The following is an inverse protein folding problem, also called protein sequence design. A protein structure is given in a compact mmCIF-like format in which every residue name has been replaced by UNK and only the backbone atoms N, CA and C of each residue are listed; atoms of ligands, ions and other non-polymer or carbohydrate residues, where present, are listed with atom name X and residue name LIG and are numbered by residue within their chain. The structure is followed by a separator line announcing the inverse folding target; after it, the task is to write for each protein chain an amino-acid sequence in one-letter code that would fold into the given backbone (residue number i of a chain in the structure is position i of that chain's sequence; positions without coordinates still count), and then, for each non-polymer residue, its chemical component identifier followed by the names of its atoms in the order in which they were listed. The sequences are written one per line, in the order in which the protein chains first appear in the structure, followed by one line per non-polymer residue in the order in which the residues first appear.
data_IF_985194649377
#
_entry.id   IF_985194649377
#
_cell.length_a   1.000
_cell.length_b   1.000
_cell.length_c   1.000
_cell.angle_alpha   90.00
_cell.angle_beta   90.00
_cell.angle_gamma   90.00
#
_symmetry.space_group_name_H-M   'P 1'
#
loop_
_entity.id
_entity.type
_entity.pdbx_description
1 polymer ?
#
# COMPACT_ATOMS: atom_id res chain seq x y z
N UNK A 1 -10.55 -4.72 13.62
CA UNK A 1 -11.02 -5.59 12.95
C UNK A 1 -9.61 -5.77 11.59
N UNK A 2 -8.80 -6.66 11.11
CA UNK A 2 -8.19 -6.84 9.92
C UNK A 2 -8.73 -7.61 9.25
N UNK A 3 -8.10 -6.98 7.81
CA UNK A 3 -8.91 -7.57 6.47
C UNK A 3 -7.38 -7.18 5.53
N UNK A 4 -7.48 -8.72 4.31
CA UNK A 4 -6.42 -8.61 3.22
C UNK A 4 -7.29 -8.08 1.88
N UNK A 5 -6.83 -7.10 1.58
CA UNK A 5 -7.02 -6.53 0.39
C UNK A 5 -6.32 -7.44 -0.62
N UNK A 6 -7.39 -7.50 -1.57
CA UNK A 6 -6.53 -8.06 -3.20
C UNK A 6 -6.04 -7.10 -4.13
N UNK A 7 -6.68 -5.81 -3.95
CA UNK A 7 -5.79 -4.63 -4.34
C UNK A 7 -5.60 -3.14 -3.23
N UNK A 8 -4.82 -2.30 -3.77
CA UNK A 8 -4.06 -1.20 -2.68
C UNK A 8 -5.52 -0.15 -2.64
N UNK A 9 -6.49 0.23 -3.67
CA UNK A 9 -6.79 1.41 -3.46
C UNK A 9 -8.44 0.98 -2.93
N UNK A 10 -8.57 -0.03 -2.69
CA UNK A 10 -10.23 -0.41 -2.67
C UNK A 10 -10.87 -1.02 -1.71
N UNK A 11 -10.77 -1.02 -0.22
CA UNK A 11 -11.28 -1.91 0.58
C UNK A 11 -12.57 -1.87 1.31
N UNK A 12 -13.63 -1.82 0.73
CA UNK A 12 -14.77 -1.75 1.70
C UNK A 12 -15.16 -2.44 3.20
N UNK A 13 -15.49 -2.21 4.17
CA UNK A 13 -15.23 -2.53 5.21
C UNK A 13 -16.57 -2.53 6.03
N UNK A 14 -17.44 -3.61 6.14
CA UNK A 14 -18.30 -3.53 6.45
C UNK A 14 -18.68 -3.75 8.26
N UNK A 15 -19.13 -3.10 8.87
CA UNK A 15 -19.45 -3.09 11.09
C UNK A 15 -20.54 -3.22 11.00
N UNK A 16 -20.92 -3.60 12.54
CA UNK A 16 -22.40 -3.59 12.94
C UNK A 16 -22.27 -3.50 14.48
N UNK A 17 -22.04 -2.28 14.66
CA UNK A 17 -21.62 -1.86 16.43
C UNK A 17 -22.95 -1.71 16.97
N UNK A 18 -22.80 -2.30 18.00
CA UNK A 18 -24.02 -2.22 19.24
C UNK A 18 -23.71 -1.16 20.38
N UNK A 19 -24.80 -0.56 21.24
CA UNK A 19 -24.66 0.13 22.23
C UNK A 19 -25.77 -0.05 23.18
N UNK A 20 -25.76 -0.48 23.84
CA UNK A 20 -26.43 -1.51 25.41
C UNK A 20 -26.78 0.07 26.87
N UNK A 21 -28.07 0.23 26.74
CA UNK A 21 -28.38 1.56 27.71
C UNK A 21 -29.29 0.64 28.60
N UNK A 22 -29.20 1.07 29.51
CA UNK A 22 -30.34 0.58 31.43
C UNK A 22 -31.55 0.95 30.78
N UNK A 23 -31.69 1.85 29.95
CA UNK A 23 -33.01 2.51 29.61
C UNK A 23 -33.82 1.95 28.02
N UNK A 24 -33.19 2.24 27.56
CA UNK A 24 -33.04 2.18 26.12
C UNK A 24 -32.85 1.10 24.94
N UNK A 25 -32.72 0.18 25.72
CA UNK A 25 -32.07 -1.38 25.79
C UNK A 25 -30.76 -1.63 24.47
N UNK A 26 -31.22 -0.99 23.20
CA UNK A 26 -30.07 -1.19 22.01
C UNK A 26 -30.41 0.08 21.38
N UNK A 27 -29.15 0.52 21.35
CA UNK A 27 -29.26 1.53 20.64
C UNK A 27 -28.13 1.36 19.28
N UNK A 28 -27.97 2.33 18.30
CA UNK A 28 -27.63 2.47 16.96
C UNK A 28 -26.28 3.14 17.33
N UNK A 29 -25.35 3.06 17.22
CA UNK A 29 -23.83 4.36 17.45
C UNK A 29 -23.65 4.85 15.97
N UNK A 30 -23.44 5.62 15.80
CA UNK A 30 -23.13 6.97 14.48
C UNK A 30 -21.63 6.41 14.73
N UNK A 31 -21.21 6.22 13.28
CA UNK A 31 -19.50 5.76 13.35
C UNK A 31 -19.00 6.65 12.50
N UNK A 32 -17.33 6.90 12.82
CA UNK A 32 -16.70 7.59 11.69
C UNK A 32 -15.19 6.99 11.67
N UNK A 33 -15.02 6.51 10.48
CA UNK A 33 -15.90 6.41 9.16
C UNK A 33 -17.07 5.39 9.79
N UNK A 34 -18.16 5.65 8.77
CA UNK A 34 -19.41 4.88 8.81
C UNK A 34 -18.94 3.28 8.33
N UNK A 35 -20.10 2.12 8.66
CA UNK A 35 -19.77 1.26 8.22
C UNK A 35 -20.08 1.07 6.86
N UNK A 36 -19.16 0.22 5.89
CA UNK A 36 -19.57 0.42 4.18
C UNK A 36 -18.31 1.38 3.63
N UNK A 37 -17.71 2.04 4.44
CA UNK A 37 -16.83 2.68 3.61
C UNK A 37 -15.36 2.33 3.32
N UNK A 38 -15.00 3.26 2.45
CA UNK A 38 -13.71 2.38 1.76
C UNK A 38 -12.17 2.75 2.68
N UNK A 39 -11.90 2.20 3.35
CA UNK A 39 -10.24 1.79 4.36
C UNK A 39 -9.06 2.20 3.53
N UNK A 40 -7.87 2.60 3.83
CA UNK A 40 -6.72 2.76 3.14
C UNK A 40 -6.08 1.44 3.57
N UNK A 41 -5.01 1.09 2.69
CA UNK A 41 -3.83 0.55 3.49
C UNK A 41 -3.58 0.73 4.75
N UNK A 42 -2.95 0.33 5.52
CA UNK A 42 -2.38 0.39 7.04
C UNK A 42 -3.84 0.49 8.20
N UNK A 43 -3.58 1.39 9.06
CA UNK A 43 -4.47 1.13 10.72
C UNK A 43 -5.23 2.55 10.80
N UNK A 44 -6.67 2.24 10.03
CA UNK A 44 -7.17 3.52 10.61
C UNK A 44 -8.28 2.95 11.91
N UNK A 45 -8.28 4.03 12.37
CA UNK A 45 -8.94 4.09 13.57
C UNK A 45 -10.69 5.27 13.66
N UNK A 46 -11.46 4.03 14.17
CA UNK A 46 -12.96 4.24 14.24
C UNK A 46 -13.91 4.88 15.26
N UNK A 47 -14.03 6.05 14.86
CA UNK A 47 -14.96 6.28 16.51
C UNK A 47 -16.47 6.31 16.51
N UNK A 48 -16.68 5.74 17.30
CA UNK A 48 -18.78 5.49 17.21
C UNK A 48 -19.18 6.30 18.10
N UNK A 49 -20.01 6.81 17.78
CA UNK A 49 -20.96 7.48 19.59
C UNK A 49 -22.57 7.01 19.08
N UNK A 50 -22.82 6.53 20.38
CA UNK A 50 -24.50 6.63 21.13
C UNK A 50 -24.54 7.68 21.48
N UNK A 51 -26.35 7.36 21.50
CA UNK A 51 -26.93 8.80 22.23
C UNK A 51 -27.99 8.23 22.72
N UNK A 52 -28.57 8.56 24.11
CA UNK A 52 -29.62 7.66 24.57
C UNK A 52 -30.55 8.87 24.19
N UNK A 53 -32.24 8.46 24.24
CA UNK A 53 -33.50 9.41 24.24
C UNK A 53 -33.43 10.19 24.91
N UNK A 54 -32.47 10.75 26.24
CA UNK A 54 -32.47 11.93 27.01
C UNK A 54 -31.47 12.93 26.77
N UNK A 55 -30.45 12.33 26.02
CA UNK A 55 -29.25 13.28 25.34
C UNK A 55 -27.72 13.01 26.27
N UNK A 56 -27.57 12.01 26.68
CA UNK A 56 -26.73 11.20 27.22
C UNK A 56 -25.91 10.43 25.94
N UNK A 57 -24.47 10.99 25.30
CA UNK A 57 -23.67 10.11 24.78
C UNK A 57 -22.22 9.53 25.30
N UNK A 58 -22.29 8.18 24.58
CA UNK A 58 -20.86 7.80 24.77
C UNK A 58 -20.40 7.12 23.93
N UNK A 59 -19.10 7.51 23.68
CA UNK A 59 -17.69 7.27 22.19
C UNK A 59 -17.05 6.63 23.09
N UNK A 60 -16.78 5.47 22.06
CA UNK A 60 -16.05 4.40 22.03
C UNK A 60 -15.26 4.12 20.35
N UNK A 61 -14.21 3.33 20.81
CA UNK A 61 -13.19 3.18 19.46
C UNK A 61 -12.42 2.14 19.09
N UNK A 62 -12.33 1.58 17.52
CA UNK A 62 -11.73 -0.02 17.89
C UNK A 62 -10.90 0.67 16.11
N UNK A 63 -10.01 -0.17 15.57
CA UNK A 63 -9.19 0.06 14.75
C UNK A 63 -9.88 -0.59 13.53
N UNK A 64 -9.57 -0.56 12.34
CA UNK A 64 -9.62 -1.75 10.93
C UNK A 64 -8.34 -1.19 10.06
N UNK A 65 -7.80 -2.43 10.36
CA UNK A 65 -6.60 -2.69 9.41
C UNK A 65 -6.38 -3.08 8.42
N UNK A 66 -6.21 -2.93 7.03
CA UNK A 66 -6.10 -3.67 6.00
C UNK A 66 -4.47 -3.62 5.25
N UNK A 67 -4.69 -5.15 5.29
CA UNK A 67 -3.03 -5.63 5.07
C UNK A 67 -3.54 -5.69 3.53
N UNK A 68 -2.38 -5.16 3.06
CA UNK A 68 -2.14 -5.57 0.97
C UNK A 68 -0.57 -6.16 1.07
N UNK A 69 -0.51 -6.89 0.62
CA UNK A 69 0.43 -8.11 0.51
C UNK A 69 1.50 -8.10 -1.16
N UNK A 70 0.45 -7.21 -1.92
CA UNK A 70 0.76 -6.84 -3.17
C UNK A 70 1.75 -5.56 -3.40
N UNK A 71 2.04 -5.35 -4.78
CA UNK A 71 2.60 -4.45 -4.70
C UNK A 71 1.95 -3.00 -4.97
N UNK A 72 2.38 -1.79 -4.89
CA UNK A 72 1.56 -0.45 -5.14
C UNK A 72 2.92 0.46 -5.86
N UNK A 73 2.82 0.59 -6.73
CA UNK A 73 3.69 1.47 -7.73
C UNK A 73 2.83 2.24 -8.58
N UNK A 74 3.02 3.83 -8.28
CA UNK A 74 2.19 4.73 -9.09
C UNK A 74 2.53 4.99 -10.47
N UNK A 75 1.36 5.14 -11.32
CA UNK A 75 1.36 5.24 -12.83
C UNK A 75 2.30 6.13 -13.12
N UNK A 76 2.77 7.24 -12.74
CA UNK A 76 3.88 8.22 -13.32
C UNK A 76 5.29 7.92 -13.45
N UNK A 77 5.22 6.14 -12.63
CA UNK A 77 6.86 6.10 -12.70
C UNK A 77 6.98 5.32 -13.82
N UNK A 78 5.83 5.12 -14.47
CA UNK A 78 5.99 4.59 -16.03
C UNK A 78 7.05 5.86 -16.66
N UNK A 79 6.61 6.65 -16.90
CA UNK A 79 7.46 7.64 -17.22
C UNK A 79 8.94 7.99 -17.30
N UNK A 80 9.31 7.70 -16.04
CA UNK A 80 10.55 7.26 -15.63
C UNK A 80 11.05 6.36 -16.03
N UNK A 81 10.39 4.59 -15.73
CA UNK A 81 10.94 3.67 -16.21
C UNK A 81 10.98 3.59 -18.20
N UNK A 82 10.65 4.95 -18.52
CA UNK A 82 10.53 4.60 -19.92
C UNK A 82 12.09 5.55 -20.16
N UNK A 83 12.18 6.97 -19.80
CA UNK A 83 13.26 7.50 -19.83
C UNK A 83 14.53 6.69 -19.13
N UNK A 84 14.74 6.04 -18.47
CA UNK A 84 15.89 4.66 -18.02
C UNK A 84 15.72 3.78 -19.10
N UNK A 85 14.49 3.05 -18.80
CA UNK A 85 14.89 1.93 -20.47
C UNK A 85 15.80 2.80 -21.85
N UNK A 86 15.33 3.86 -22.03
CA UNK A 86 15.60 4.52 -23.18
C UNK A 86 16.93 5.04 -22.90
N UNK A 87 17.66 4.76 -22.44
CA UNK A 87 19.04 5.66 -21.98
C UNK A 87 18.95 7.02 -20.96
N UNK A 88 17.90 7.80 -21.08
CA UNK A 88 17.79 9.40 -20.37
C UNK A 88 18.42 9.10 -19.44
N UNK A 89 18.15 8.51 -18.51
CA UNK A 89 19.00 8.19 -16.90
C UNK A 89 19.40 6.76 -17.11
N UNK A 90 20.53 7.57 -16.04
CA UNK A 90 21.40 6.75 -15.98
C UNK A 90 20.92 5.53 -14.63
N UNK A 91 21.77 4.23 -14.75
CA UNK A 91 21.25 3.30 -13.82
C UNK A 91 21.07 4.05 -12.64
N UNK A 92 22.15 4.23 -11.41
CA UNK A 92 22.75 5.06 -10.59
C UNK A 92 21.33 5.84 -10.27
N UNK A 93 21.64 7.35 -10.90
CA UNK A 93 20.25 7.85 -10.65
C UNK A 93 18.77 7.21 -10.50
N UNK A 94 18.61 6.47 -11.40
CA UNK A 94 17.41 5.11 -11.40
C UNK A 94 16.95 4.32 -9.93
N UNK A 95 18.25 3.91 -9.68
CA UNK A 95 18.30 3.01 -8.46
C UNK A 95 18.07 3.96 -7.15
N UNK A 96 18.45 5.17 -7.25
CA UNK A 96 19.03 5.76 -6.52
C UNK A 96 17.31 6.59 -6.52
N UNK A 97 16.13 6.88 -7.04
CA UNK A 97 15.21 7.18 -7.02
C UNK A 97 14.08 6.15 -6.58
N UNK A 98 14.19 5.11 -7.31
CA UNK A 98 13.88 3.25 -6.33
C UNK A 98 14.39 3.32 -5.25
N UNK A 99 14.90 3.47 -4.82
CA UNK A 99 15.27 3.25 -3.39
C UNK A 99 14.92 4.13 -2.74
N UNK A 100 14.73 5.47 -2.81
CA UNK A 100 14.08 6.52 -1.83
C UNK A 100 12.37 6.41 -1.86
N UNK A 101 11.80 5.75 -3.31
CA UNK A 101 10.09 5.91 -3.54
C UNK A 101 10.14 4.86 -2.40
N UNK A 102 11.00 3.37 -2.49
CA UNK A 102 10.49 2.27 -1.36
C UNK A 102 10.78 2.92 0.11
N UNK A 103 11.67 3.77 0.39
CA UNK A 103 11.79 3.96 1.78
C UNK A 103 11.21 4.38 2.44
N UNK A 104 10.37 5.45 1.46
CA UNK A 104 9.38 6.29 2.02
C UNK A 104 7.53 5.91 1.45
N UNK A 105 7.55 4.30 1.74
CA UNK A 105 6.58 3.93 0.90
C UNK A 105 5.47 4.42 0.25
N UNK A 106 6.17 5.01 -0.80
CA UNK A 106 5.38 5.04 -2.05
C UNK A 106 5.51 4.24 -2.77
N UNK A 107 6.57 3.68 -2.86
CA UNK A 107 6.37 2.26 -4.00
C UNK A 107 6.10 1.17 -2.67
N UNK A 108 5.54 0.47 -3.21
CA UNK A 108 5.07 -0.78 -2.04
C UNK A 108 5.82 -1.96 -2.87
N UNK A 109 6.63 -3.10 -2.13
CA UNK A 109 7.46 -4.17 -2.36
C UNK A 109 7.17 -5.36 -1.80
N UNK A 110 6.89 -6.36 -2.31
CA UNK A 110 6.90 -7.56 -0.87
C UNK A 110 8.24 -7.76 -0.48
N UNK A 111 7.72 -8.02 1.01
CA UNK A 111 8.88 -7.79 2.14
C UNK A 111 9.56 -9.02 1.09
N UNK A 112 11.15 -8.82 1.28
CA UNK A 112 12.10 -9.36 0.74
C UNK A 112 13.32 -8.95 1.20
N UNK A 113 14.40 -10.52 1.72
CA UNK A 113 15.84 -10.05 2.18
C UNK A 113 16.41 -9.17 1.57
N UNK A 114 16.81 -8.10 1.92
CA UNK A 114 18.31 -7.13 1.44
C UNK A 114 19.32 -8.66 0.91
N UNK A 115 19.54 -8.00 -0.52
CA UNK A 115 20.80 -9.04 -0.73
C UNK A 115 21.81 -8.27 -0.32
N UNK A 116 23.17 -9.07 0.67
CA UNK A 116 24.54 -7.99 0.73
C UNK A 116 25.29 -8.17 -0.10
N UNK A 117 25.15 -7.98 -1.32
CA UNK A 117 25.74 -7.85 -2.94
C UNK A 117 26.27 -6.55 -3.19
N UNK A 118 27.41 -7.00 -3.49
CA UNK A 118 28.30 -5.91 -3.24
C UNK A 118 28.35 -4.75 -4.93
N UNK A 119 27.10 -4.80 -5.51
CA UNK A 119 27.07 -3.81 -6.27
C UNK A 119 27.17 -4.40 -7.65
N UNK A 120 26.64 -4.35 -8.94
CA UNK A 120 26.98 -4.56 -10.29
C UNK A 120 26.27 -3.99 -11.53
N UNK A 121 26.24 -4.19 -12.41
CA UNK A 121 25.76 -3.23 -13.30
C UNK A 121 24.20 -4.04 -13.36
N UNK A 122 23.12 -2.96 -13.46
CA UNK A 122 21.94 -3.47 -13.69
C UNK A 122 21.36 -4.13 -15.15
N UNK A 123 20.91 -5.32 -14.79
CA UNK A 123 20.98 -6.59 -15.64
C UNK A 123 19.97 -5.81 -17.02
N UNK A 124 20.45 -6.21 -18.32
CA UNK A 124 19.56 -5.24 -19.49
C UNK A 124 18.32 -5.87 -19.32
N UNK A 125 18.41 -7.33 -19.17
CA UNK A 125 16.37 -7.90 -19.09
C UNK A 125 15.69 -6.92 -18.04
N UNK A 126 16.49 -6.34 -17.18
CA UNK A 126 15.58 -5.24 -16.23
C UNK A 126 15.00 -4.09 -16.82
N UNK A 127 16.29 -3.79 -17.08
CA UNK A 127 15.69 -2.70 -18.44
C UNK A 127 14.54 -2.76 -19.28
N UNK A 128 14.94 -3.71 -20.10
CA UNK A 128 13.76 -4.37 -21.28
C UNK A 128 12.41 -4.37 -20.13
N UNK A 129 12.47 -5.35 -19.10
CA UNK A 129 11.22 -5.35 -18.19
C UNK A 129 10.81 -3.87 -18.12
N UNK A 130 11.08 -2.73 -17.61
CA UNK A 130 10.83 -1.44 -17.60
C UNK A 130 10.52 -0.99 -18.77
N UNK A 131 10.96 -0.92 -19.66
CA UNK A 131 10.66 -0.19 -20.74
C UNK A 131 9.03 -1.82 -21.90
N UNK A 132 8.65 -2.59 -21.17
CA UNK A 132 8.01 -3.01 -21.60
C UNK A 132 6.56 -2.36 -20.48
N UNK A 133 6.80 -2.78 -19.14
CA UNK A 133 6.13 -2.05 -18.30
C UNK A 133 5.41 -0.53 -18.55
N UNK A 134 6.36 0.50 -18.80
CA UNK A 134 6.10 1.61 -19.18
C UNK A 134 4.90 1.89 -20.67
N UNK A 135 5.02 0.81 -21.32
CA UNK A 135 4.25 0.54 -22.34
C UNK A 135 3.02 -0.23 -22.60
N UNK A 136 2.75 -0.19 -20.77
CA UNK A 136 1.90 -1.09 -20.74
C UNK A 136 1.19 -2.83 -21.69
N UNK A 137 2.55 -3.17 -21.83
CA UNK A 137 2.75 -4.52 -22.56
C UNK A 137 2.67 -5.92 -21.29
N UNK A 138 3.45 -5.44 -19.94
CA UNK A 138 3.32 -6.30 -18.98
C UNK A 138 2.62 -5.30 -17.71
N UNK A 139 2.25 -5.99 -17.32
CA UNK A 139 1.75 -5.90 -15.72
C UNK A 139 2.50 -5.00 -14.48
N UNK A 140 1.82 -4.59 -13.55
CA UNK A 140 2.86 -3.99 -12.23
C UNK A 140 3.37 -5.11 -11.53
N UNK A 141 2.89 -6.12 -11.36
CA UNK A 141 3.47 -7.36 -10.83
C UNK A 141 4.64 -8.11 -11.09
N UNK A 142 4.82 -7.97 -12.61
CA UNK A 142 6.07 -8.64 -13.39
C UNK A 142 7.09 -7.42 -13.32
N UNK A 143 6.21 -6.11 -13.53
CA UNK A 143 7.91 -4.82 -12.99
C UNK A 143 7.99 -5.22 -12.19
N UNK A 144 7.05 -5.18 -10.47
CA UNK A 144 7.71 -4.87 -9.32
C UNK A 144 8.61 -6.30 -8.97
N UNK A 145 8.44 -7.48 -9.56
CA UNK A 145 9.16 -8.64 -9.19
C UNK A 145 10.73 -8.45 -9.82
N UNK A 146 10.80 -7.18 -10.66
CA UNK A 146 12.26 -7.28 -11.25
C UNK A 146 12.89 -6.07 -10.03
N UNK A 147 11.96 -5.31 -9.40
CA UNK A 147 12.68 -4.64 -8.93
C UNK A 147 12.88 -5.72 -7.41
N UNK A 148 12.51 -6.64 -7.01
CA UNK A 148 12.75 -7.21 -5.60
C UNK A 148 13.81 -8.03 -6.23
N UNK A 149 14.31 -8.58 -7.19
CA UNK A 149 15.45 -9.06 -7.90
C UNK A 149 16.53 -8.31 -7.71
N UNK A 150 16.25 -6.67 -7.81
CA UNK A 150 17.16 -5.72 -7.37
C UNK A 150 17.97 -5.24 -6.22
N UNK A 151 16.59 -5.71 -5.34
CA UNK A 151 16.84 -5.72 -3.96
C UNK A 151 17.69 -7.17 -3.37
N UNK A 152 17.12 -8.23 -3.82
CA UNK A 152 17.66 -9.45 -3.30
C UNK A 152 19.21 -9.65 -4.11
N UNK A 153 19.50 -9.08 -4.72
CA UNK A 153 21.02 -9.21 -5.27
C UNK A 153 21.72 -7.58 -4.74
N UNK A 154 21.14 -7.24 -4.11
CA UNK A 154 21.70 -5.91 -2.82
C UNK A 154 22.04 -4.48 -3.71
N UNK A 155 21.18 -4.29 -5.24
CA UNK A 155 21.38 -3.06 -6.00
C UNK A 155 20.54 -1.88 -5.21
N UNK A 156 18.87 -2.16 -4.46
CA UNK A 156 18.48 -1.77 -4.23
C UNK A 156 18.74 -1.74 -2.35
N UNK A 157 18.46 -0.80 -1.60
CA UNK A 157 18.94 -0.97 0.07
C UNK A 157 17.96 -0.81 0.69
N UNK A 158 17.19 -1.57 0.91
CA UNK A 158 16.12 -1.37 1.88
C UNK A 158 16.45 -1.59 3.36
N UNK A 159 16.27 -0.12 3.90
CA UNK A 159 16.70 -0.40 5.32
C UNK A 159 15.91 -0.05 6.59
#
# INVERSE_FOLDING_TARGET
IVVNAENPNDKVVSFFPTAVDNVDEVLTPTCNPQSGSVFPIGTTTVICTATDSAGNASTNSFTVTINYEGFVIPDWLKNVAWFWHSGYVDDDSFLEAIQYLIQNEIIIVQSTEAGTGTGGPVPDWVKNVAGWWASDQIDDETFANSLTYLIEIGLIQIS
#
